data_IF_059940441854
#
_entry.id   IF_059940441854
#
_cell.length_a   1.000
_cell.length_b   1.000
_cell.length_c   1.000
_cell.angle_alpha   90.00
_cell.angle_beta   90.00
_cell.angle_gamma   90.00
#
_symmetry.space_group_name_H-M   'P 1'
#
loop_
_entity.id
_entity.type
_entity.pdbx_description
1 polymer ?
#
# COMPACT_ATOMS: atom_id res chain seq x y z
N UNK A 1 -44.70 -7.22 -18.93
CA UNK A 1 -43.86 -7.44 -20.06
C UNK A 1 -43.11 -6.52 -20.55
N UNK A 2 -42.46 -6.27 -19.31
CA UNK A 2 -41.40 -4.65 -19.43
C UNK A 2 -39.95 -5.35 -19.13
N UNK A 3 -39.02 -4.48 -20.05
CA UNK A 3 -37.75 -4.88 -20.58
C UNK A 3 -37.08 -4.38 -19.05
N UNK A 4 -37.91 -3.84 -17.88
CA UNK A 4 -37.13 -3.23 -16.59
C UNK A 4 -37.06 -4.24 -15.44
N UNK A 5 -37.21 -5.33 -15.96
CA UNK A 5 -37.58 -6.39 -15.01
C UNK A 5 -36.30 -6.87 -14.20
N UNK A 6 -35.84 -6.57 -12.97
CA UNK A 6 -34.79 -7.25 -12.20
C UNK A 6 -34.16 -8.20 -12.60
N UNK A 7 -35.15 -8.91 -12.96
CA UNK A 7 -34.43 -10.45 -13.74
C UNK A 7 -33.30 -9.95 -14.39
N UNK A 8 -33.68 -9.40 -15.41
CA UNK A 8 -32.86 -9.10 -16.75
C UNK A 8 -31.54 -8.66 -15.77
N UNK A 9 -31.32 -7.82 -15.34
CA UNK A 9 -30.22 -7.18 -14.56
C UNK A 9 -29.26 -8.37 -14.17
N UNK A 10 -30.34 -9.27 -13.26
CA UNK A 10 -29.50 -10.69 -12.52
C UNK A 10 -28.40 -11.25 -13.50
N UNK A 11 -29.73 -11.48 -15.02
CA UNK A 11 -28.95 -12.02 -15.84
C UNK A 11 -27.55 -11.48 -16.42
N UNK A 12 -27.83 -10.09 -16.47
CA UNK A 12 -26.26 -9.09 -17.26
C UNK A 12 -25.27 -9.61 -16.30
N UNK A 13 -25.16 -9.40 -14.95
CA UNK A 13 -24.10 -9.31 -13.87
C UNK A 13 -23.81 -10.40 -14.06
N UNK A 14 -24.86 -11.90 -14.15
CA UNK A 14 -24.18 -13.23 -14.19
C UNK A 14 -22.75 -13.54 -15.46
N UNK A 15 -23.90 -12.74 -16.56
CA UNK A 15 -22.97 -13.08 -18.11
C UNK A 15 -21.38 -12.25 -17.95
N UNK A 16 -21.69 -11.03 -17.20
CA UNK A 16 -20.49 -9.98 -17.04
C UNK A 16 -19.13 -10.63 -16.26
N UNK A 17 -19.83 -11.40 -14.71
CA UNK A 17 -19.00 -12.10 -13.91
C UNK A 17 -18.33 -13.45 -14.32
N UNK A 18 -19.43 -14.17 -16.03
CA UNK A 18 -18.59 -15.14 -16.33
C UNK A 18 -17.54 -14.43 -17.85
N UNK A 19 -17.74 -13.38 -18.06
CA UNK A 19 -16.85 -13.11 -19.30
C UNK A 19 -15.31 -12.53 -18.69
N UNK A 20 -15.40 -12.08 -17.16
CA UNK A 20 -14.29 -11.41 -16.77
C UNK A 20 -13.64 -12.34 -16.18
N UNK A 21 -14.46 -13.21 -15.85
CA UNK A 21 -14.30 -14.27 -14.64
C UNK A 21 -14.11 -13.46 -12.82
N UNK A 22 -14.74 -14.44 -12.27
CA UNK A 22 -14.12 -13.81 -10.57
C UNK A 22 -12.58 -13.85 -10.17
N UNK A 23 -11.70 -13.94 -10.70
CA UNK A 23 -10.63 -13.44 -10.32
C UNK A 23 -10.30 -12.05 -10.70
N UNK A 24 -10.84 -12.02 -11.65
CA UNK A 24 -10.49 -10.41 -11.78
C UNK A 24 -11.20 -9.45 -11.28
N UNK A 25 -12.37 -9.93 -11.00
CA UNK A 25 -13.58 -8.89 -10.29
C UNK A 25 -13.19 -9.18 -8.71
N UNK A 26 -12.12 -10.11 -8.17
CA UNK A 26 -12.14 -10.10 -7.03
C UNK A 26 -10.80 -9.16 -6.77
N UNK A 27 -10.06 -8.99 -7.65
CA UNK A 27 -8.52 -8.57 -7.44
C UNK A 27 -9.45 -7.22 -7.72
N UNK A 28 -10.07 -6.45 -8.72
CA UNK A 28 -10.37 -5.22 -8.65
C UNK A 28 -11.60 -4.74 -7.43
N UNK A 29 -12.13 -6.15 -7.45
CA UNK A 29 -13.73 -5.69 -6.60
C UNK A 29 -12.86 -5.29 -4.73
N UNK A 30 -12.11 -5.77 -4.56
CA UNK A 30 -10.75 -6.01 -2.88
C UNK A 30 -10.81 -4.47 -3.21
N UNK A 31 -9.80 -4.03 -4.33
CA UNK A 31 -9.24 -2.33 -4.04
C UNK A 31 -10.50 -1.47 -4.24
N UNK A 32 -11.52 -1.49 -5.08
CA UNK A 32 -12.58 -0.82 -5.03
C UNK A 32 -13.29 -0.46 -3.80
N UNK A 33 -13.62 -2.24 -3.08
CA UNK A 33 -14.38 -2.41 -2.19
C UNK A 33 -13.57 -1.70 -0.51
N UNK A 34 -12.34 -1.42 -0.56
CA UNK A 34 -11.34 -1.27 0.30
C UNK A 34 -11.73 0.22 0.23
N UNK A 35 -11.94 0.92 -0.68
CA UNK A 35 -12.16 2.58 -1.03
C UNK A 35 -13.22 3.04 -0.69
N UNK A 36 -14.38 2.22 -1.07
CA UNK A 36 -15.36 2.53 -0.81
C UNK A 36 -16.27 2.41 0.98
N UNK A 37 -15.34 1.10 1.88
CA UNK A 37 -15.74 1.06 3.02
C UNK A 37 -15.44 1.76 3.81
N UNK A 38 -13.63 2.33 3.38
CA UNK A 38 -13.71 3.64 4.09
C UNK A 38 -14.77 4.93 4.49
N UNK A 39 -14.84 5.06 2.94
CA UNK A 39 -16.20 6.22 2.68
C UNK A 39 -17.75 6.09 3.60
N UNK A 40 -17.96 4.77 3.91
CA UNK A 40 -19.01 4.39 4.18
C UNK A 40 -18.68 4.69 5.71
N UNK A 41 -17.61 3.64 6.24
CA UNK A 41 -17.05 4.00 7.39
C UNK A 41 -17.45 5.44 7.82
N UNK A 42 -16.79 6.00 7.29
CA UNK A 42 -16.52 7.88 7.77
C UNK A 42 -18.05 8.51 7.57
N UNK A 43 -18.52 7.68 6.81
CA UNK A 43 -20.06 8.47 6.70
C UNK A 43 -20.79 7.64 8.12
N UNK A 44 -20.48 6.74 8.48
CA UNK A 44 -21.57 6.17 9.46
C UNK A 44 -20.41 6.42 10.58
N UNK A 45 -19.69 6.67 10.95
CA UNK A 45 -18.29 7.45 12.45
C UNK A 45 -19.16 8.82 12.77
N UNK A 46 -19.41 9.45 12.08
CA UNK A 46 -20.12 11.22 12.29
C UNK A 46 -21.31 10.46 12.47
N UNK A 47 -21.65 9.45 13.10
CA UNK A 47 -23.00 9.36 13.33
C UNK A 47 -22.82 8.38 15.24
N UNK A 48 -21.69 8.03 15.42
CA UNK A 48 -21.39 6.96 16.69
C UNK A 48 -19.54 7.38 16.88
N UNK A 49 -19.09 7.74 18.41
CA UNK A 49 -18.07 7.80 18.60
C UNK A 49 -16.93 6.43 18.49
N UNK A 50 -15.46 7.22 17.86
CA UNK A 50 -14.87 6.28 17.16
C UNK A 50 -14.71 5.36 18.29
N UNK A 51 -14.11 3.71 17.41
CA UNK A 51 -13.94 2.83 18.10
C UNK A 51 -12.47 2.77 17.31
N UNK A 52 -11.16 2.60 17.72
CA UNK A 52 -9.94 2.65 17.03
C UNK A 52 -9.70 1.41 16.39
N UNK A 53 -10.31 0.98 14.86
CA UNK A 53 -10.31 0.16 14.04
C UNK A 53 -8.72 -0.12 13.57
N UNK A 54 -8.70 -1.38 14.71
CA UNK A 54 -7.08 -2.23 14.27
C UNK A 54 -7.35 -2.38 12.44
N UNK A 55 -6.21 -2.27 11.92
CA UNK A 55 -6.12 -2.81 10.35
C UNK A 55 -6.00 -4.05 10.17
N UNK A 56 -6.90 -5.04 9.04
CA UNK A 56 -6.90 -6.03 9.09
C UNK A 56 -5.79 -6.68 8.76
N UNK A 57 -4.78 -6.91 9.08
CA UNK A 57 -3.21 -8.04 9.01
C UNK A 57 -3.86 -9.24 8.83
N UNK A 58 -4.25 -9.59 7.02
CA UNK A 58 -4.13 -11.15 6.82
C UNK A 58 -3.84 -11.50 5.64
N UNK A 59 -2.03 -11.85 6.01
CA UNK A 59 -1.79 -13.17 5.95
C UNK A 59 -0.21 -13.66 7.05
N UNK A 60 -0.38 -14.79 7.75
CA UNK A 60 0.70 -15.26 8.95
C UNK A 60 2.10 -14.85 8.23
N UNK A 61 2.63 -14.19 9.93
CA UNK A 61 4.15 -14.37 10.01
C UNK A 61 4.49 -15.80 10.05
N UNK A 62 6.30 -15.52 9.20
CA UNK A 62 7.14 -16.78 9.19
C UNK A 62 7.19 -16.18 10.94
N UNK A 63 7.89 -17.54 11.52
CA UNK A 63 8.53 -17.22 12.74
C UNK A 63 9.86 -16.07 12.97
N UNK A 64 9.72 -15.68 13.77
CA UNK A 64 11.10 -14.59 14.19
C UNK A 64 12.14 -15.60 14.05
N UNK A 65 13.32 -15.36 13.30
CA UNK A 65 14.90 -15.63 13.73
C UNK A 65 15.21 -14.32 14.29
N UNK A 66 15.59 -14.36 15.86
CA UNK A 66 16.72 -13.70 16.26
C UNK A 66 18.46 -13.56 15.55
N UNK A 67 18.42 -12.82 14.55
CA UNK A 67 19.48 -12.84 13.88
C UNK A 67 20.65 -11.68 14.98
N UNK A 68 20.80 -12.47 15.79
CA UNK A 68 22.26 -12.49 16.40
C UNK A 68 23.22 -11.49 15.89
N UNK A 69 23.30 -9.84 16.38
CA UNK A 69 24.63 -9.13 15.62
C UNK A 69 26.13 -10.05 15.28
N UNK A 70 26.64 -9.57 14.58
CA UNK A 70 28.39 -9.24 14.48
C UNK A 70 28.67 -8.05 14.28
N UNK A 71 28.30 -7.66 16.05
CA UNK A 71 29.26 -5.97 16.52
C UNK A 71 30.96 -6.74 15.74
N UNK A 72 31.77 -5.93 14.73
CA UNK A 72 32.42 -6.37 14.01
C UNK A 72 33.25 -4.89 13.86
N UNK A 73 33.18 -4.01 14.29
CA UNK A 73 34.24 -2.93 14.52
C UNK A 73 35.25 -1.72 13.69
N UNK A 74 35.85 -1.06 13.51
CA UNK A 74 35.70 -0.25 13.30
C UNK A 74 36.80 0.50 12.07
N UNK A 75 36.52 1.65 11.26
CA UNK A 75 37.42 2.02 10.56
C UNK A 75 36.59 3.86 10.14
N UNK A 76 37.31 4.48 11.47
CA UNK A 76 37.52 5.81 11.45
C UNK A 76 38.99 5.46 11.08
N UNK A 77 39.12 7.16 10.15
CA UNK A 77 40.49 7.67 9.85
C UNK A 77 40.43 6.87 7.77
N UNK A 78 40.31 8.17 7.54
CA UNK A 78 41.88 8.99 6.94
C UNK A 78 41.00 10.22 6.15
N UNK A 79 42.04 10.95 5.98
CA UNK A 79 41.97 12.83 5.97
C UNK A 79 40.97 12.72 4.20
N UNK A 80 40.36 13.38 3.83
CA UNK A 80 39.69 13.84 2.57
C UNK A 80 40.58 14.88 2.23
N UNK A 81 41.88 14.36 1.62
CA UNK A 81 43.48 15.30 1.48
C UNK A 81 42.52 17.00 0.91
N UNK A 82 43.04 17.86 1.59
CA UNK A 82 43.78 19.11 1.26
C UNK A 82 44.17 18.96 -0.46
N UNK A 83 42.95 19.51 -1.24
CA UNK A 83 43.23 19.52 -2.35
C UNK A 83 42.98 20.93 -3.11
N UNK A 84 43.56 22.24 -3.16
CA UNK A 84 43.29 23.47 -3.57
C UNK A 84 44.90 24.22 -3.20
N UNK A 85 46.10 23.36 -3.86
CA UNK A 85 47.33 24.32 -4.32
C UNK A 85 46.67 25.13 -4.84
N UNK A 86 46.93 26.41 -3.92
CA UNK A 86 47.31 27.57 -4.80
C UNK A 86 48.61 27.93 -5.71
N UNK A 87 48.07 28.28 -6.91
CA UNK A 87 48.85 29.25 -7.77
C UNK A 87 48.03 30.22 -8.48
N UNK A 88 47.94 31.67 -8.43
CA UNK A 88 48.55 32.10 -9.51
C UNK A 88 47.60 33.49 -9.26
N UNK A 89 48.38 34.84 -9.91
CA UNK A 89 48.39 36.15 -9.76
C UNK A 89 47.92 36.82 -8.54
N UNK A 90 48.88 38.03 -7.35
CA UNK A 90 50.21 38.74 -8.03
C UNK A 90 48.86 39.78 -9.76
N UNK A 91 47.81 40.36 -9.11
CA UNK A 91 47.88 41.69 -9.97
C UNK A 91 47.08 42.96 -8.57
N UNK A 92 48.37 43.18 -8.24
CA UNK A 92 48.18 44.34 -8.08
C UNK A 92 47.30 45.63 -8.34
#
# INVERSE_FOLDING_TARGET
MGIFDWKHWIVILVVVVLVFGTKKLKNLGTDVGESIKGFRKAMNDDEKPAEPGVPPTAQPAPPVQPQSAPLNQPHTIDVQAQKVEEPTRKDS
#
